data_IF_537371114814
#
_entry.id   IF_537371114814
#
_cell.length_a   1.000
_cell.length_b   1.000
_cell.length_c   1.000
_cell.angle_alpha   90.00
_cell.angle_beta   90.00
_cell.angle_gamma   90.00
#
_symmetry.space_group_name_H-M   'P 1'
#
loop_
_entity.id
_entity.type
_entity.pdbx_description
1 polymer ?
#
# COMPACT_ATOMS: atom_id res chain seq x y z
N UNK A 1 11.65 9.68 -22.09
CA UNK A 1 11.51 8.59 -21.54
C UNK A 1 10.62 7.83 -20.81
N UNK A 2 10.64 6.32 -21.12
CA UNK A 2 9.84 5.41 -20.65
C UNK A 2 9.52 5.51 -18.97
N UNK A 3 7.95 5.24 -18.92
CA UNK A 3 8.23 5.41 -17.25
C UNK A 3 6.90 3.75 -17.40
N UNK A 4 6.93 3.31 -16.14
CA UNK A 4 6.41 2.18 -15.49
C UNK A 4 5.67 2.59 -14.36
N UNK A 5 4.68 2.32 -14.02
CA UNK A 5 3.53 2.61 -12.42
C UNK A 5 3.31 1.15 -12.73
N UNK A 6 3.45 1.12 -11.36
CA UNK A 6 2.63 -0.21 -10.86
C UNK A 6 1.61 0.24 -9.77
N UNK A 7 0.44 -0.49 -10.41
CA UNK A 7 -0.63 -0.49 -9.84
C UNK A 7 -1.71 -0.15 -10.93
N UNK A 8 -3.26 -0.58 -10.40
CA UNK A 8 -4.23 -0.26 -10.97
C UNK A 8 -5.92 0.86 -10.90
N UNK A 9 -5.40 1.33 -9.38
CA UNK A 9 -6.42 1.91 -8.46
C UNK A 9 -6.48 3.54 -8.66
N UNK A 10 -7.39 4.64 -8.57
CA UNK A 10 -7.16 5.78 -8.79
C UNK A 10 -6.30 6.52 -8.60
N UNK A 11 -5.19 6.26 -7.43
CA UNK A 11 -3.72 7.45 -7.11
C UNK A 11 -3.02 7.13 -8.48
N UNK A 12 -2.92 5.52 -9.22
CA UNK A 12 -1.78 5.34 -9.92
C UNK A 12 -2.71 5.81 -11.53
N UNK A 13 -4.15 5.86 -11.59
CA UNK A 13 -4.57 6.83 -12.57
C UNK A 13 -4.23 8.20 -12.56
N UNK A 14 -4.39 9.21 -11.43
CA UNK A 14 -3.75 10.50 -10.87
C UNK A 14 -2.67 10.54 -11.49
N UNK A 15 -1.52 9.78 -11.41
CA UNK A 15 -0.25 9.47 -11.36
C UNK A 15 0.32 9.09 -13.19
N UNK A 16 -0.66 8.36 -13.89
CA UNK A 16 -0.36 7.77 -15.24
C UNK A 16 -0.51 10.00 -15.93
N UNK A 17 -2.30 10.26 -15.51
CA UNK A 17 -2.55 11.36 -15.99
C UNK A 17 -1.29 12.17 -15.76
N UNK A 18 -0.64 13.00 -14.51
CA UNK A 18 0.14 13.64 -14.57
C UNK A 18 1.46 13.44 -15.53
N UNK A 19 1.90 12.24 -15.06
CA UNK A 19 2.74 11.96 -16.44
C UNK A 19 2.46 12.03 -17.64
N UNK A 20 1.73 11.75 -18.57
CA UNK A 20 0.83 11.88 -19.62
C UNK A 20 1.26 13.66 -20.31
N UNK A 21 1.07 14.59 -19.03
CA UNK A 21 1.23 15.57 -19.69
C UNK A 21 2.57 16.26 -19.51
N UNK A 22 3.35 15.07 -19.24
CA UNK A 22 5.07 15.74 -19.20
C UNK A 22 5.64 15.50 -20.25
N UNK A 23 6.71 16.90 -20.96
CA UNK A 23 7.27 16.36 -22.27
C UNK A 23 8.75 15.53 -22.02
N UNK A 24 9.02 15.10 -20.91
CA UNK A 24 10.13 14.11 -20.59
C UNK A 24 9.57 13.07 -20.75
N UNK A 25 7.85 12.63 -20.80
CA UNK A 25 7.30 11.09 -20.94
C UNK A 25 7.03 10.48 -22.53
N UNK A 26 7.99 9.82 -23.04
CA UNK A 26 7.83 9.82 -24.17
C UNK A 26 6.57 8.34 -24.33
N UNK A 27 6.32 7.01 -23.37
CA UNK A 27 5.59 6.02 -23.24
C UNK A 27 5.41 5.74 -21.51
N UNK A 28 4.17 5.59 -21.45
CA UNK A 28 3.57 4.96 -20.22
C UNK A 28 3.18 3.43 -20.38
N UNK A 29 3.84 2.80 -19.59
CA UNK A 29 3.04 1.24 -18.64
C UNK A 29 2.67 1.21 -17.85
N UNK A 30 1.87 0.80 -17.67
CA UNK A 30 0.71 0.53 -16.24
C UNK A 30 0.62 -0.98 -16.11
N UNK A 31 1.15 -1.34 -14.59
CA UNK A 31 0.84 -2.46 -14.71
C UNK A 31 -0.01 -3.29 -13.06
N UNK A 32 -0.72 -3.76 -13.13
CA UNK A 32 -1.98 -4.17 -13.85
C UNK A 32 -2.23 -2.82 -15.08
N UNK A 33 -2.69 -1.78 -14.46
CA UNK A 33 -3.96 -0.88 -14.70
C UNK A 33 -5.34 -1.38 -14.94
N UNK A 34 -6.24 -0.56 -15.12
CA UNK A 34 -7.29 -0.86 -15.42
C UNK A 34 -8.15 0.24 -17.06
N UNK A 35 -9.28 -0.02 -16.75
CA UNK A 35 -9.74 0.49 -18.61
C UNK A 35 -9.61 2.24 -18.57
N UNK A 36 -9.61 2.86 -17.27
CA UNK A 36 -9.55 4.20 -17.31
C UNK A 36 -8.17 4.69 -17.95
N UNK A 37 -6.88 3.96 -17.25
CA UNK A 37 -5.64 4.10 -17.19
C UNK A 37 -5.17 3.75 -18.73
N UNK A 38 -5.82 2.97 -19.34
CA UNK A 38 -5.34 2.36 -20.82
C UNK A 38 -6.41 3.28 -21.84
N UNK A 39 -6.91 4.37 -21.66
CA UNK A 39 -6.61 5.21 -22.66
C UNK A 39 -5.56 6.33 -22.59
N UNK A 40 -4.59 6.59 -21.91
CA UNK A 40 -3.26 7.08 -21.42
C UNK A 40 -2.07 6.44 -21.62
N UNK A 41 -2.18 5.04 -21.15
CA UNK A 41 -1.14 4.22 -21.09
C UNK A 41 -1.02 2.43 -21.49
N UNK A 42 -0.08 2.51 -21.97
CA UNK A 42 -0.57 0.59 -22.59
C UNK A 42 -0.50 -0.55 -21.02
N UNK A 43 -1.49 -0.72 -20.35
CA UNK A 43 -1.50 -1.81 -19.69
C UNK A 43 -1.24 -3.00 -19.67
N UNK A 44 -0.39 -3.62 -18.61
CA UNK A 44 0.36 -4.86 -18.63
C UNK A 44 -0.52 -5.89 -17.57
N UNK A 45 -0.56 -7.20 -18.35
CA UNK A 45 -0.84 -7.94 -17.48
C UNK A 45 0.03 -8.95 -16.13
N UNK A 46 0.49 -7.83 -15.77
CA UNK A 46 1.62 -8.49 -14.47
C UNK A 46 0.65 -7.54 -13.40
N UNK A 47 0.55 -8.40 -12.06
CA UNK A 47 0.19 -8.08 -10.81
C UNK A 47 1.21 -7.63 -10.04
N UNK A 48 0.60 -6.63 -8.74
CA UNK A 48 1.17 -5.88 -8.48
C UNK A 48 2.95 -6.54 -6.97
N UNK A 49 2.14 -7.79 -6.90
CA UNK A 49 3.18 -9.09 -6.40
C UNK A 49 3.88 -9.66 -7.03
N UNK A 50 4.12 -9.57 -8.27
CA UNK A 50 5.11 -10.47 -8.83
C UNK A 50 6.17 -9.69 -9.46
N UNK A 51 6.56 -9.46 -8.77
CA UNK A 51 8.43 -8.18 -8.60
C UNK A 51 8.94 -8.90 -9.20
N UNK A 52 9.73 -9.73 -9.28
CA UNK A 52 10.21 -10.25 -10.74
C UNK A 52 9.84 -10.41 -11.96
N UNK A 53 8.70 -10.29 -12.43
CA UNK A 53 8.38 -10.32 -13.51
C UNK A 53 8.34 -8.92 -14.25
N UNK A 54 7.97 -8.10 -13.09
CA UNK A 54 8.13 -6.52 -13.11
C UNK A 54 9.05 -5.90 -13.21
N UNK A 55 10.21 -6.54 -13.19
CA UNK A 55 11.39 -5.66 -12.96
C UNK A 55 12.16 -6.28 -14.49
N UNK A 56 11.94 -7.73 -15.18
CA UNK A 56 12.79 -8.18 -16.03
C UNK A 56 11.65 -7.40 -17.31
N UNK A 57 10.24 -7.24 -16.98
CA UNK A 57 9.26 -6.38 -17.90
C UNK A 57 9.85 -4.64 -18.06
N UNK A 58 10.67 -4.32 -17.08
CA UNK A 58 11.42 -3.34 -16.49
C UNK A 58 12.58 -3.22 -17.74
N UNK A 59 13.35 -3.97 -17.24
CA UNK A 59 14.51 -4.37 -18.04
C UNK A 59 14.72 -4.58 -19.39
N UNK A 60 13.72 -5.23 -19.86
CA UNK A 60 13.38 -5.79 -21.16
C UNK A 60 12.77 -4.57 -22.12
N UNK A 61 11.93 -3.82 -21.69
CA UNK A 61 11.37 -2.54 -22.49
C UNK A 61 12.37 -1.05 -22.37
N UNK A 62 13.55 -1.52 -21.41
CA UNK A 62 14.42 0.32 -21.19
C UNK A 62 13.41 0.76 -20.26
N UNK A 63 12.96 1.05 -19.22
CA UNK A 63 12.32 1.74 -17.88
C UNK A 63 13.31 2.27 -17.90
N UNK A 64 12.70 3.68 -18.03
CA UNK A 64 13.99 4.91 -17.61
C UNK A 64 13.60 5.12 -15.92
N UNK A 65 12.49 4.73 -15.68
CA UNK A 65 12.14 5.15 -13.77
C UNK A 65 10.58 4.22 -13.79
N UNK A 66 10.44 3.62 -12.80
CA UNK A 66 8.93 3.09 -11.96
C UNK A 66 8.98 4.03 -10.92
N UNK A 67 7.58 3.95 -11.02
CA UNK A 67 6.81 4.26 -9.83
C UNK A 67 5.68 3.60 -9.34
N UNK A 68 5.85 2.94 -8.03
CA UNK A 68 4.88 2.10 -7.34
C UNK A 68 4.27 2.93 -6.63
N UNK A 69 2.54 2.82 -6.84
CA UNK A 69 1.86 3.25 -6.39
C UNK A 69 1.18 2.12 -5.06
N UNK A 70 0.75 1.15 -5.20
CA UNK A 70 0.24 -0.01 -4.17
C UNK A 70 1.07 -0.20 -3.11
N UNK A 71 0.60 -0.06 -1.38
CA UNK A 71 1.66 -0.65 -0.76
C UNK A 71 1.97 -2.13 -0.46
N UNK A 72 1.01 -2.88 -1.62
CA UNK A 72 1.23 -4.51 -1.84
C UNK A 72 2.59 -4.82 -2.10
N UNK A 73 2.71 -3.75 -3.14
CA UNK A 73 4.12 -4.27 -3.94
C UNK A 73 5.23 -3.81 -3.38
N UNK A 74 5.12 -2.45 -2.27
CA UNK A 74 5.54 -1.97 -1.51
C UNK A 74 6.37 -3.02 -0.58
N UNK A 75 5.47 -3.45 -0.03
CA UNK A 75 5.11 -4.81 1.08
C UNK A 75 5.75 -6.20 0.40
N UNK A 76 5.88 -6.36 -0.54
CA UNK A 76 6.23 -7.52 -1.29
C UNK A 76 7.73 -7.53 -1.68
N UNK A 77 8.13 -6.34 -1.66
CA UNK A 77 9.75 -5.45 -1.99
C UNK A 77 10.50 -5.20 -3.34
N UNK A 78 9.34 -5.16 -3.91
CA UNK A 78 9.41 -4.88 -5.39
C UNK A 78 10.90 -3.41 -5.54
N UNK A 79 11.00 -2.29 -4.50
CA UNK A 79 11.83 -0.88 -4.50
C UNK A 79 13.32 -2.30 -4.62
N UNK A 80 13.37 -2.72 -3.35
CA UNK A 80 14.66 -3.36 -3.05
C UNK A 80 15.22 -4.29 -4.21
N UNK A 81 14.19 -5.12 -4.91
CA UNK A 81 14.22 -6.23 -6.19
C UNK A 81 15.17 -5.28 -7.43
N UNK A 82 14.29 -4.17 -7.61
CA UNK A 82 14.81 -3.12 -8.77
C UNK A 82 15.86 -2.30 -8.39
N UNK A 83 16.18 -2.39 -7.23
CA UNK A 83 17.64 -1.44 -6.71
C UNK A 83 18.61 -2.38 -6.88
N UNK A 84 18.70 -3.98 -6.44
CA UNK A 84 19.14 -4.84 -6.69
C UNK A 84 19.97 -4.86 -8.36
N UNK A 85 18.90 -4.64 -8.67
CA UNK A 85 19.31 -4.90 -10.74
C UNK A 85 19.28 -3.16 -11.25
N UNK A 86 20.08 -2.59 -10.31
CA UNK A 86 20.54 -1.46 -11.14
C UNK A 86 19.18 -0.12 -11.50
N UNK A 87 17.98 -0.66 -11.63
CA UNK A 87 16.72 -0.19 -12.26
C UNK A 87 16.32 1.16 -11.47
N UNK A 88 15.93 1.97 -12.14
CA UNK A 88 16.02 3.18 -11.41
C UNK A 88 13.87 3.25 -10.97
N UNK A 89 13.80 3.04 -9.50
CA UNK A 89 12.40 3.29 -8.68
C UNK A 89 11.86 4.17 -8.32
N UNK A 90 10.79 4.93 -7.77
CA UNK A 90 10.52 5.68 -7.05
C UNK A 90 9.32 4.80 -5.74
N UNK A 91 9.91 4.80 -4.53
CA UNK A 91 9.20 3.95 -3.98
C UNK A 91 9.41 3.56 -2.26
N UNK A 92 9.68 3.67 -1.44
CA UNK A 92 10.37 3.07 -0.01
C UNK A 92 10.74 1.77 0.08
N UNK A 93 11.51 1.45 0.54
CA UNK A 93 12.11 -0.04 0.51
C UNK A 93 11.08 -1.03 1.39
N UNK A 94 11.04 -1.93 1.34
CA UNK A 94 10.72 -3.01 2.14
C UNK A 94 10.42 -2.56 3.69
N UNK A 95 11.77 -2.54 3.90
CA UNK A 95 11.66 -2.25 5.29
C UNK A 95 11.25 -1.15 5.92
N UNK A 96 11.13 0.35 5.10
CA UNK A 96 10.76 1.38 5.34
C UNK A 96 8.71 1.37 5.62
N UNK A 97 8.79 0.31 4.57
CA UNK A 97 7.07 -0.09 3.77
C UNK A 97 6.32 -0.60 4.97
N UNK A 98 6.76 -0.84 6.38
CA UNK A 98 6.57 -1.56 7.03
C UNK A 98 5.41 -0.80 8.01
N UNK A 99 6.18 0.83 7.87
CA UNK A 99 5.15 1.66 8.73
C UNK A 99 4.08 1.49 8.52
N UNK A 100 3.44 1.45 6.93
CA UNK A 100 2.21 1.21 6.58
C UNK A 100 1.85 -0.18 6.53
N UNK A 101 2.67 -1.28 6.46
CA UNK A 101 1.96 -2.83 6.32
C UNK A 101 1.66 -3.35 7.53
N UNK A 102 2.70 -2.86 8.66
CA UNK A 102 2.19 -3.39 10.39
C UNK A 102 1.94 -1.84 10.92
N UNK A 103 0.70 -2.04 11.69
CA UNK A 103 0.41 -1.14 12.73
C UNK A 103 0.92 -1.53 13.85
N UNK A 104 1.41 -2.47 14.09
CA UNK A 104 2.09 -2.37 15.52
C UNK A 104 3.18 -2.13 15.52
N UNK A 105 4.34 -2.18 14.34
CA UNK A 105 5.48 -2.03 14.28
C UNK A 105 5.51 -0.12 13.89
N UNK A 106 4.51 0.22 13.54
CA UNK A 106 4.38 1.87 13.59
C UNK A 106 4.15 2.42 14.60
N UNK A 107 2.81 1.90 15.44
CA UNK A 107 3.00 2.41 16.57
C UNK A 107 4.19 2.09 18.06
N UNK A 108 4.82 1.13 17.43
CA UNK A 108 5.98 1.09 18.39
C UNK A 108 7.10 2.02 18.04
N UNK A 109 6.98 2.49 16.18
CA UNK A 109 8.46 3.15 16.08
C UNK A 109 7.87 4.52 16.55
N UNK A 110 6.47 4.93 16.78
CA UNK A 110 6.11 6.35 17.58
C UNK A 110 6.23 6.11 19.41
N UNK A 111 6.06 4.97 19.14
CA UNK A 111 6.50 5.06 21.26
C UNK A 111 7.70 5.60 21.32
N UNK A 112 9.03 4.96 20.29
CA UNK A 112 9.94 5.22 20.34
C UNK A 112 10.67 6.04 20.64
N UNK A 113 9.77 7.00 19.76
CA UNK A 113 10.78 8.34 19.07
C UNK A 113 9.53 9.48 19.75
N UNK A 114 8.67 9.21 20.42
CA UNK A 114 7.79 9.93 21.48
C UNK A 114 6.99 10.90 20.63
N UNK A 115 6.60 10.04 19.18
CA UNK A 115 5.52 10.60 18.07
C UNK A 115 4.35 10.63 18.47
N UNK A 116 3.46 11.84 18.80
CA UNK A 116 1.98 11.51 19.30
C UNK A 116 1.48 11.21 18.82
N UNK A 117 0.19 9.98 19.61
CA UNK A 117 0.04 9.02 18.59
C UNK A 117 -1.36 8.32 20.06
N UNK A 118 -2.52 8.03 19.41
CA UNK A 118 -3.27 7.22 20.50
C UNK A 118 -2.44 5.97 21.60
N UNK A 119 -2.71 5.94 22.46
CA UNK A 119 -2.50 4.54 23.21
C UNK A 119 -2.84 3.46 22.27
N UNK A 120 -1.97 2.58 22.45
CA UNK A 120 -2.20 1.22 22.19
C UNK A 120 -1.65 -0.07 22.71
N UNK A 121 -2.57 -1.55 22.67
CA UNK A 121 -1.49 -2.81 22.93
C UNK A 121 -1.96 -3.51 21.75
N UNK A 122 -0.80 -4.54 21.59
CA UNK A 122 -0.89 -5.49 20.19
C UNK A 122 -0.98 -6.93 21.30
N UNK A 123 -1.77 -7.99 20.63
CA UNK A 123 -2.17 -9.44 21.12
C UNK A 123 -1.80 -10.10 20.21
N UNK A 124 -1.56 -11.72 20.31
CA UNK A 124 -1.12 -12.34 19.26
C UNK A 124 -2.26 -13.33 19.88
N UNK A 125 -3.15 -13.67 20.83
CA UNK A 125 -4.20 -14.36 21.07
C UNK A 125 -5.23 -13.85 21.45
N UNK A 126 -6.21 -14.38 21.33
CA UNK A 126 -8.22 -13.75 20.98
C UNK A 126 -8.15 -13.66 23.38
N UNK A 127 -8.12 -14.67 24.14
CA UNK A 127 -8.22 -14.59 24.95
C UNK A 127 -8.10 -13.08 26.06
N UNK A 128 -6.66 -12.93 25.67
CA UNK A 128 -5.83 -12.01 26.03
C UNK A 128 -6.83 -10.67 25.44
N UNK A 129 -6.59 -10.38 24.17
CA UNK A 129 -7.36 -9.23 23.93
C UNK A 129 -8.74 -9.15 24.34
N UNK A 130 -9.16 -10.44 24.40
CA UNK A 130 -11.07 -10.35 24.93
C UNK A 130 -10.41 -9.35 26.72
N UNK A 131 -10.02 -10.30 27.42
CA UNK A 131 -9.99 -9.46 28.73
C UNK A 131 -9.25 -8.12 28.92
N UNK A 132 -8.65 -7.33 28.23
CA UNK A 132 -8.09 -6.71 28.19
C UNK A 132 -9.16 -5.45 27.72
N UNK A 133 -10.10 -6.01 26.71
CA UNK A 133 -11.07 -5.13 25.72
C UNK A 133 -12.34 -4.76 27.10
N UNK A 134 -12.58 -6.21 27.69
CA UNK A 134 -13.64 -5.73 28.94
C UNK A 134 -13.06 -5.11 30.09
N UNK A 135 -12.00 -5.02 30.15
CA UNK A 135 -11.43 -4.47 31.09
C UNK A 135 -11.36 -2.58 31.29
N UNK A 136 -11.33 -2.12 30.53
CA UNK A 136 -11.16 -0.70 29.59
C UNK A 136 -13.11 0.05 29.43
N UNK A 137 -12.82 1.34 29.82
CA UNK A 137 -13.56 2.17 29.63
C UNK A 137 -13.70 2.34 27.51
N UNK A 138 -14.77 2.33 27.13
CA UNK A 138 -15.58 2.37 26.30
C UNK A 138 -15.30 3.80 25.16
N UNK A 139 -15.49 4.12 24.46
CA UNK A 139 -14.83 3.51 22.88
C UNK A 139 -13.76 2.66 23.22
N UNK A 140 -13.59 1.65 22.33
CA UNK A 140 -12.41 1.18 21.67
C UNK A 140 -12.44 0.62 20.41
N UNK A 141 -11.25 1.24 19.44
CA UNK A 141 -10.66 0.90 18.25
C UNK A 141 -9.82 -0.93 18.38
N UNK A 142 -10.34 -1.39 17.30
CA UNK A 142 -9.56 -3.28 17.34
C UNK A 142 -9.09 -2.87 15.75
N UNK A 143 -7.99 -3.08 15.23
CA UNK A 143 -7.37 -2.91 14.01
C UNK A 143 -6.51 -4.54 13.95
N UNK A 144 -7.24 -4.61 13.03
CA UNK A 144 -5.76 -6.33 12.29
C UNK A 144 -4.53 -5.95 12.04
N UNK A 145 -3.55 -6.02 12.75
CA UNK A 145 -2.41 -6.11 11.98
C UNK A 145 -1.37 -6.73 10.84
N UNK A 146 -1.80 -5.85 9.51
CA UNK A 146 -1.60 -6.35 8.50
C UNK A 146 -2.04 -5.16 7.26
N UNK A 147 -2.00 -5.77 5.96
CA UNK A 147 -2.64 -5.01 5.11
C UNK A 147 -4.20 -5.26 4.47
N UNK A 148 -4.89 -4.48 4.69
CA UNK A 148 -6.21 -4.66 4.35
C UNK A 148 -6.72 -4.03 3.17
N UNK A 149 -7.25 -4.49 2.37
CA UNK A 149 -7.67 -4.12 0.93
C UNK A 149 -8.79 -2.95 1.49
N UNK A 150 -9.64 -2.71 2.94
CA UNK A 150 -10.00 -1.50 3.42
C UNK A 150 -9.90 -1.82 5.04
N UNK A 151 -10.05 -0.79 5.41
CA UNK A 151 -9.50 -0.33 6.77
C UNK A 151 -10.65 -1.51 7.76
N UNK A 152 -10.36 -2.75 8.09
CA UNK A 152 -10.50 -3.81 9.35
C UNK A 152 -10.53 -2.97 10.37
N UNK A 153 -11.00 -2.02 10.54
CA UNK A 153 -11.52 -1.22 11.81
C UNK A 153 -13.14 -1.53 12.70
N UNK A 154 -13.02 -1.88 13.71
CA UNK A 154 -13.77 -2.46 14.34
C UNK A 154 -13.96 -1.53 15.64
N UNK A 155 -15.06 -0.82 15.65
CA UNK A 155 -15.11 0.06 17.38
C UNK A 155 -15.91 -0.52 17.96
N UNK A 156 -15.81 -0.63 19.14
CA UNK A 156 -16.41 -1.24 20.39
C UNK A 156 -17.11 -0.39 21.13
N UNK A 157 -18.40 0.19 21.20
CA UNK A 157 -18.64 1.10 21.93
C UNK A 157 -20.22 1.36 21.74
N UNK A 158 -20.35 2.45 22.69
CA UNK A 158 -22.63 2.99 22.79
C UNK A 158 -22.63 3.15 20.98
N UNK A 159 -21.53 3.86 20.21
CA UNK A 159 -21.66 4.66 18.74
C UNK A 159 -21.79 3.33 17.81
N UNK A 160 -21.33 2.21 18.18
CA UNK A 160 -21.53 1.12 17.12
C UNK A 160 -23.08 0.68 16.81
N UNK A 161 -24.25 1.95 16.85
CA UNK A 161 -25.58 1.72 16.31
C UNK A 161 -25.66 2.98 14.94
N UNK A 162 -24.58 2.80 14.21
CA UNK A 162 -24.59 3.23 12.76
C UNK A 162 -24.33 2.19 11.96
N UNK A 163 -25.89 2.01 11.53
CA UNK A 163 -26.89 1.25 10.44
C UNK A 163 -25.72 0.62 9.72
N UNK A 164 -25.42 -0.83 10.02
CA UNK A 164 -24.81 -1.94 8.53
C UNK A 164 -25.61 -1.21 7.55
N UNK A 165 -25.28 -0.75 6.37
CA UNK A 165 -26.13 -0.90 4.88
C UNK A 165 -26.27 -1.96 4.40
N UNK A 166 -27.72 -2.50 3.98
CA UNK A 166 -27.41 -4.05 3.84
C UNK A 166 -26.96 -4.02 2.30
N UNK A 167 -26.17 -2.56 1.54
CA UNK A 167 -25.53 -2.40 0.68
C UNK A 167 -24.22 -2.37 0.34
N UNK A 168 -23.61 -3.21 1.29
CA UNK A 168 -21.79 -3.35 1.06
C UNK A 168 -21.71 -4.42 0.64
#
# INVERSE_FOLDING_TARGET
MKVLVIGGGGREHAIVDALSRSPQVEKIYCAPGNAGIARQAECVAIRETEVERLRDFAAERGIGLTVVGPEVALAAGVVDCFRAAGLRIFGPTKAAARIESSKEFAKRLMAKYAIPTAGFRAFTDYAGALAYVQGRPLPAVLKYDGLAARSEESRVGKECRSRWSPYH
#
